data_IF_028233114332
#
_entry.id   IF_028233114332
#
_cell.length_a   1.000
_cell.length_b   1.000
_cell.length_c   1.000
_cell.angle_alpha   90.00
_cell.angle_beta   90.00
_cell.angle_gamma   90.00
#
_symmetry.space_group_name_H-M   'P 1'
#
loop_
_entity.id
_entity.type
_entity.pdbx_description
1 polymer ?
#
# COMPACT_ATOMS: atom_id res chain seq x y z
N UNK A 1 -6.99 18.33 7.80
CA UNK A 1 -7.78 17.53 7.49
C UNK A 1 -7.13 16.12 5.91
N UNK A 2 -7.40 15.29 6.43
CA UNK A 2 -6.46 14.19 5.88
C UNK A 2 -7.05 13.69 4.82
N UNK A 3 -5.77 13.34 3.41
CA UNK A 3 -6.13 13.51 2.03
C UNK A 3 -5.64 12.09 1.53
N UNK A 4 -5.87 11.06 1.52
CA UNK A 4 -5.66 10.35 1.13
C UNK A 4 -5.94 9.54 -0.65
N UNK A 5 -4.91 9.05 -1.62
CA UNK A 5 -5.40 8.94 -2.98
C UNK A 5 -4.43 7.84 -3.36
N UNK A 6 -5.07 6.41 -3.96
CA UNK A 6 -3.98 5.92 -4.74
C UNK A 6 -4.46 6.30 -6.36
N UNK A 7 -3.37 6.77 -6.86
CA UNK A 7 -2.92 6.82 -7.96
C UNK A 7 -2.94 5.37 -8.99
N UNK A 8 -2.55 4.09 -8.16
CA UNK A 8 -2.51 3.17 -9.09
C UNK A 8 -2.28 1.73 -8.13
N UNK A 9 -2.88 1.24 -7.87
CA UNK A 9 -3.18 -0.15 -6.71
C UNK A 9 -2.61 -1.63 -6.83
N UNK A 10 -2.52 -1.42 -8.52
CA UNK A 10 -2.10 -2.93 -9.51
C UNK A 10 -0.48 -3.17 -9.74
N UNK A 11 -0.22 -4.23 -10.38
CA UNK A 11 1.22 -4.73 -10.86
C UNK A 11 1.55 -3.76 -11.90
N UNK A 12 0.58 -3.05 -12.57
CA UNK A 12 1.23 -1.82 -13.74
C UNK A 12 1.76 -0.53 -12.81
N UNK A 13 1.82 -0.23 -11.71
CA UNK A 13 2.78 0.58 -10.89
C UNK A 13 2.13 0.71 -9.73
N UNK A 14 2.48 0.34 -8.25
CA UNK A 14 1.74 1.09 -7.49
C UNK A 14 2.32 2.42 -6.65
N UNK A 15 1.23 3.47 -6.76
CA UNK A 15 1.64 4.97 -5.69
C UNK A 15 0.61 4.84 -5.23
N UNK A 16 0.76 6.02 -3.82
CA UNK A 16 0.27 6.48 -3.21
C UNK A 16 0.25 7.88 -2.93
N UNK A 17 -0.70 8.44 -2.42
CA UNK A 17 -0.75 9.91 -1.84
C UNK A 17 -0.91 10.05 -0.13
N UNK A 18 -0.93 10.29 0.75
CA UNK A 18 -1.35 10.80 1.85
C UNK A 18 -0.67 12.12 2.21
N UNK A 19 -1.61 12.90 2.92
CA UNK A 19 -1.47 14.23 3.36
C UNK A 19 -2.36 15.26 3.80
N UNK A 20 -2.12 16.03 4.36
CA UNK A 20 -2.74 17.19 4.90
C UNK A 20 -2.77 18.53 4.34
N UNK A 21 -3.36 19.54 4.38
CA UNK A 21 -3.53 20.81 4.08
C UNK A 21 -2.13 21.42 3.64
N UNK A 22 -0.85 21.04 4.66
CA UNK A 22 0.13 21.50 4.71
C UNK A 22 1.18 20.67 3.83
N UNK A 23 1.24 19.55 3.92
CA UNK A 23 2.43 18.60 3.71
C UNK A 23 1.95 16.87 3.54
N UNK A 24 2.66 16.30 2.47
CA UNK A 24 2.47 14.76 2.60
C UNK A 24 3.23 14.16 2.31
N UNK A 25 3.03 12.31 1.70
CA UNK A 25 4.07 11.77 1.53
C UNK A 25 3.28 10.89 0.37
N UNK A 26 4.77 10.53 -0.27
CA UNK A 26 4.16 9.48 -1.91
C UNK A 26 4.86 8.17 -1.03
N UNK A 27 3.77 7.08 -1.51
CA UNK A 27 4.17 6.02 -0.83
C UNK A 27 4.24 4.82 -2.56
N UNK A 28 5.44 4.56 -2.32
CA UNK A 28 5.67 3.58 -3.71
C UNK A 28 5.92 4.37 -4.65
N UNK A 29 6.91 4.05 -5.51
CA UNK A 29 6.89 5.45 -6.92
C UNK A 29 7.03 4.23 -8.43
N UNK A 30 5.74 3.89 -7.86
CA UNK A 30 5.40 2.52 -9.44
C UNK A 30 5.00 3.39 -10.45
N UNK A 31 4.69 4.62 -10.81
CA UNK A 31 4.12 5.50 -11.62
C UNK A 31 5.23 6.56 -11.80
N UNK A 32 4.99 7.19 -13.25
CA UNK A 32 6.29 8.15 -13.81
C UNK A 32 5.62 9.57 -12.64
N UNK A 33 6.50 10.37 -13.01
CA UNK A 33 6.67 11.48 -12.59
C UNK A 33 5.73 12.84 -13.48
N UNK A 34 5.63 12.49 -14.61
CA UNK A 34 4.83 12.90 -15.43
C UNK A 34 2.89 13.12 -15.26
N UNK A 35 3.38 11.51 -14.40
CA UNK A 35 1.65 11.04 -14.66
C UNK A 35 1.18 11.08 -13.00
N UNK A 36 2.41 11.27 -11.55
CA UNK A 36 2.39 12.20 -10.59
C UNK A 36 2.17 13.48 -10.59
N UNK A 37 2.43 14.53 -11.37
CA UNK A 37 2.44 15.76 -11.49
C UNK A 37 0.68 15.93 -12.07
N UNK A 38 0.21 15.22 -12.84
CA UNK A 38 -1.11 15.40 -14.12
C UNK A 38 -1.99 15.13 -12.55
N UNK A 39 -1.64 14.23 -12.16
CA UNK A 39 -2.76 13.50 -10.84
C UNK A 39 -2.99 14.60 -9.82
N UNK A 40 -1.88 15.18 -9.25
CA UNK A 40 -1.40 16.13 -8.29
C UNK A 40 -2.48 17.10 -8.76
N UNK A 41 -1.97 18.06 -10.00
CA UNK A 41 -2.46 19.06 -10.70
C UNK A 41 -4.55 18.63 -10.70
N UNK A 42 -4.86 18.01 -11.00
CA UNK A 42 -6.17 18.13 -11.02
C UNK A 42 -6.64 17.56 -9.55
N UNK A 43 -5.86 18.22 -8.15
CA UNK A 43 -6.59 18.23 -6.96
C UNK A 43 -6.27 19.34 -6.49
N UNK A 44 -5.64 20.68 -6.97
CA UNK A 44 -4.74 21.29 -6.39
C UNK A 44 -3.54 21.55 -5.88
N UNK A 45 -2.83 20.14 -5.89
CA UNK A 45 -1.75 19.81 -5.07
C UNK A 45 -0.47 20.15 -6.69
N UNK A 46 0.72 19.93 -5.95
CA UNK A 46 1.85 19.98 -6.42
C UNK A 46 3.23 19.04 -5.96
N UNK A 47 3.87 19.37 -6.52
CA UNK A 47 5.76 18.25 -6.16
C UNK A 47 5.94 19.33 -5.20
N UNK A 48 5.75 20.06 -4.51
CA UNK A 48 5.68 20.43 -3.06
C UNK A 48 5.05 20.33 -2.07
N UNK A 49 3.56 19.47 -2.62
CA UNK A 49 2.67 19.82 -1.33
C UNK A 49 2.96 17.93 -0.46
N UNK A 50 4.26 17.49 -1.21
CA UNK A 50 4.63 16.15 0.23
C UNK A 50 6.16 16.60 -0.04
N UNK A 51 6.86 15.95 1.41
CA UNK A 51 8.29 15.99 1.38
C UNK A 51 8.97 15.21 1.47
N UNK A 52 8.48 13.83 1.14
CA UNK A 52 9.13 12.51 1.57
C UNK A 52 8.28 11.11 0.61
N UNK A 53 9.10 10.24 0.13
CA UNK A 53 8.62 8.86 -0.36
C UNK A 53 8.72 7.75 0.75
N UNK A 54 8.23 7.16 0.81
CA UNK A 54 8.03 5.80 1.66
C UNK A 54 8.14 4.39 0.25
N UNK A 55 9.06 3.65 0.79
CA UNK A 55 8.98 2.49 -0.16
C UNK A 55 8.68 1.38 0.82
N UNK A 56 7.73 0.09 0.22
CA UNK A 56 7.61 -1.18 0.69
C UNK A 56 8.05 -2.05 0.22
N UNK A 57 8.87 -2.23 -0.86
CA UNK A 57 9.54 -3.24 -1.35
C UNK A 57 10.65 -2.91 -2.63
N UNK A 58 11.26 -3.72 -3.32
CA UNK A 58 12.18 -3.78 -4.39
C UNK A 58 11.73 -4.14 -5.76
N UNK A 59 10.28 -4.53 -5.69
CA UNK A 59 9.57 -4.57 -6.74
C UNK A 59 9.47 -4.23 -7.85
N UNK A 60 9.54 -4.03 -9.66
CA UNK A 60 9.87 -2.87 -10.27
C UNK A 60 8.35 -2.01 -10.28
N UNK A 61 6.99 -3.20 -9.79
CA UNK A 61 6.14 -2.06 -10.03
C UNK A 61 6.01 -1.07 -8.84
N UNK A 62 6.72 -1.22 -7.79
CA UNK A 62 6.66 -0.19 -6.57
C UNK A 62 8.04 0.62 -6.88
N UNK A 63 9.09 0.63 -7.44
CA UNK A 63 10.11 1.04 -7.73
C UNK A 63 10.22 1.50 -9.21
N UNK A 64 9.97 1.32 -10.20
CA UNK A 64 10.11 1.45 -11.54
C UNK A 64 10.75 3.26 -11.95
N UNK A 65 9.99 3.92 -11.47
CA UNK A 65 10.12 5.25 -11.56
C UNK A 65 10.90 6.08 -10.17
N UNK A 66 11.47 5.53 -9.51
CA UNK A 66 12.14 5.54 -7.81
C UNK A 66 13.37 6.55 -7.91
N UNK A 67 14.51 5.98 -8.90
CA UNK A 67 15.31 6.87 -9.68
C UNK A 67 15.45 8.20 -10.34
N UNK A 68 14.06 7.98 -10.80
CA UNK A 68 13.59 9.61 -11.52
C UNK A 68 13.37 10.70 -10.27
N UNK A 69 12.46 10.35 -9.52
CA UNK A 69 11.88 10.82 -7.94
C UNK A 69 13.28 11.38 -7.65
N UNK A 70 14.31 10.44 -7.15
CA UNK A 70 15.91 11.07 -6.41
C UNK A 70 16.42 12.06 -7.41
N UNK A 71 16.53 11.72 -8.54
CA UNK A 71 17.07 12.79 -9.77
C UNK A 71 16.13 14.50 -9.76
N UNK A 72 15.10 14.15 -9.96
CA UNK A 72 14.53 15.27 -10.27
C UNK A 72 13.98 16.14 -8.75
N UNK A 73 13.56 15.19 -7.45
CA UNK A 73 12.90 15.80 -7.01
C UNK A 73 13.81 16.14 -5.46
N UNK A 74 14.94 15.25 -5.48
CA UNK A 74 15.84 15.23 -4.54
C UNK A 74 15.31 15.03 -3.23
N UNK A 75 14.09 14.51 -2.84
CA UNK A 75 13.66 14.13 -1.87
C UNK A 75 13.88 13.05 -0.79
N UNK A 76 14.02 13.26 0.54
CA UNK A 76 14.44 11.74 0.94
C UNK A 76 13.35 10.52 0.90
N UNK A 77 14.39 9.54 0.69
CA UNK A 77 13.41 8.10 -0.07
C UNK A 77 13.68 7.02 1.81
N UNK A 78 12.35 7.19 2.28
CA UNK A 78 12.66 6.14 3.44
C UNK A 78 12.14 4.92 3.48
N UNK A 79 13.11 3.91 4.30
CA UNK A 79 12.49 2.24 4.03
C UNK A 79 13.20 1.67 5.13
N UNK A 80 13.24 0.68 4.90
CA UNK A 80 14.23 -0.32 6.16
C UNK A 80 16.00 -0.16 5.46
N UNK A 81 16.96 -0.88 6.05
CA UNK A 81 18.24 -1.09 6.07
C UNK A 81 18.16 -1.80 4.78
N UNK A 82 17.12 -3.05 5.00
CA UNK A 82 17.56 -4.30 4.21
C UNK A 82 17.01 -3.65 2.82
N UNK A 83 15.70 -3.23 2.57
CA UNK A 83 15.27 -2.40 1.14
C UNK A 83 16.32 -1.39 0.38
N UNK A 84 16.82 -0.49 1.58
CA UNK A 84 17.77 0.18 0.90
C UNK A 84 18.95 -0.34 -0.03
N UNK A 85 19.83 -1.16 0.94
CA UNK A 85 20.58 -2.38 0.18
C UNK A 85 19.95 -3.07 -0.94
N UNK A 86 18.80 -3.46 -1.06
CA UNK A 86 18.56 -3.99 -2.49
C UNK A 86 18.82 -2.68 -3.49
N UNK A 87 17.72 -1.68 -3.07
CA UNK A 87 17.79 -0.54 -3.96
C UNK A 87 19.10 0.04 -4.45
N UNK A 88 20.24 -0.02 -3.88
CA UNK A 88 21.35 0.52 -4.01
C UNK A 88 22.13 -0.52 -5.11
N UNK A 89 21.37 -2.06 -5.25
CA UNK A 89 22.13 -2.69 -6.07
C UNK A 89 20.95 -2.87 -7.49
N UNK A 90 20.01 -2.33 -7.30
CA UNK A 90 18.91 -2.70 -8.14
C UNK A 90 19.12 -1.58 -9.46
N UNK A 91 19.02 -2.25 -10.59
CA UNK A 91 19.32 -1.02 -11.56
C UNK A 91 18.53 -0.24 -12.04
N UNK A 92 17.39 0.30 -11.93
CA UNK A 92 16.58 1.24 -11.93
C UNK A 92 16.84 2.47 -10.72
N UNK A 93 17.32 2.04 -9.72
CA UNK A 93 17.74 2.92 -8.24
C UNK A 93 19.46 3.26 -8.10
N UNK A 94 19.76 2.02 -8.31
CA UNK A 94 21.77 2.14 -7.64
C UNK A 94 22.49 3.34 -8.20
N UNK A 95 21.77 4.30 -9.32
CA UNK A 95 22.20 5.36 -9.79
C UNK A 95 22.30 6.44 -8.96
N UNK A 96 21.29 6.58 -8.10
CA UNK A 96 20.43 7.65 -7.80
C UNK A 96 20.16 7.63 -6.32
N UNK A 97 19.99 6.69 -5.38
CA UNK A 97 19.18 6.49 -4.05
C UNK A 97 19.99 7.16 -3.15
N UNK A 98 21.19 7.14 -3.62
CA UNK A 98 22.30 7.22 -2.64
C UNK A 98 22.07 8.45 -1.57
N UNK A 99 21.84 9.95 -2.33
CA UNK A 99 21.91 10.88 -1.97
C UNK A 99 20.73 11.24 -1.01
N UNK A 100 19.22 9.95 -1.59
CA UNK A 100 17.92 10.28 -0.89
C UNK A 100 17.71 9.89 0.26
N UNK A 101 18.75 8.64 0.52
CA UNK A 101 18.23 7.64 1.31
C UNK A 101 18.34 7.98 2.86
N UNK A 102 17.08 7.74 3.85
CA UNK A 102 16.39 7.56 4.97
C UNK A 102 16.31 6.64 5.28
N UNK A 103 16.69 5.83 6.25
CA UNK A 103 16.88 4.25 7.36
C UNK A 103 16.06 5.03 8.03
N UNK A 104 14.52 4.06 8.18
CA UNK A 104 13.50 3.68 9.74
C UNK A 104 14.54 2.59 9.87
N UNK A 105 15.34 2.41 11.49
CA UNK A 105 15.33 1.58 12.09
C UNK A 105 14.07 0.45 12.71
N UNK A 106 14.49 -0.83 12.63
CA UNK A 106 13.83 -1.76 13.29
C UNK A 106 12.93 -1.16 14.49
N UNK A 107 11.43 -1.60 14.89
CA UNK A 107 11.10 -1.09 15.81
C UNK A 107 10.69 0.53 16.03
N UNK A 108 11.77 1.39 15.31
CA UNK A 108 11.25 2.37 15.47
C UNK A 108 10.12 3.39 14.70
N UNK A 109 9.64 4.72 15.49
CA UNK A 109 8.74 5.51 14.92
C UNK A 109 9.48 6.47 14.64
N UNK A 110 9.51 7.66 13.84
CA UNK A 110 10.15 8.48 12.97
C UNK A 110 9.05 9.40 12.96
N UNK A 111 9.24 11.18 12.42
CA UNK A 111 8.37 12.05 11.64
C UNK A 111 8.74 12.05 10.41
N UNK A 112 7.64 12.17 9.69
CA UNK A 112 8.16 12.72 8.41
C UNK A 112 7.06 13.37 7.99
N UNK A 113 6.81 14.57 7.31
CA UNK A 113 6.14 15.87 7.11
C UNK A 113 5.22 15.82 7.92
N UNK A 114 5.90 15.63 9.44
CA UNK A 114 4.34 15.73 10.29
C UNK A 114 3.68 14.70 10.72
N UNK A 115 4.19 13.45 9.87
CA UNK A 115 3.75 12.10 10.26
C UNK A 115 4.29 11.36 11.03
N UNK A 116 3.88 10.49 11.83
CA UNK A 116 4.86 9.96 12.60
C UNK A 116 4.55 8.23 12.09
N UNK A 117 5.66 7.47 11.48
CA UNK A 117 5.96 6.92 10.78
C UNK A 117 6.35 5.66 11.10
N UNK A 118 5.73 4.17 11.44
CA UNK A 118 6.58 2.88 11.40
C UNK A 118 6.50 1.81 10.74
N UNK A 119 6.72 1.27 10.32
CA UNK A 119 7.00 0.04 9.67
C UNK A 119 7.19 -1.41 10.62
N UNK A 120 6.35 -2.01 9.56
CA UNK A 120 6.61 -3.37 10.23
C UNK A 120 6.56 -4.96 8.97
N UNK A 121 6.87 -5.38 9.51
CA UNK A 121 7.34 -6.82 7.98
C UNK A 121 6.09 -7.71 7.99
N UNK A 122 6.20 -8.12 5.96
CA UNK A 122 5.32 -8.47 5.86
C UNK A 122 5.60 -9.59 4.85
N UNK A 123 5.43 -11.02 4.63
CA UNK A 123 5.71 -12.13 3.69
C UNK A 123 5.43 -11.29 2.21
N UNK A 124 6.40 -11.53 1.42
CA UNK A 124 6.27 -11.83 -0.13
C UNK A 124 7.86 -11.68 -0.68
N UNK A 125 7.47 -11.94 -1.98
CA UNK A 125 8.31 -12.71 -2.66
C UNK A 125 9.72 -11.82 -2.79
N UNK A 126 9.94 -10.90 -1.87
CA UNK A 126 11.00 -9.64 -2.45
C UNK A 126 12.06 -9.89 -1.69
N UNK A 127 12.84 -8.91 -1.82
CA UNK A 127 14.39 -9.09 -0.46
C UNK A 127 13.61 -8.66 0.87
N UNK A 128 12.57 -7.75 1.12
CA UNK A 128 11.70 -7.69 2.29
C UNK A 128 10.64 -6.55 2.08
N UNK A 129 9.67 -7.18 2.29
CA UNK A 129 8.43 -6.16 2.28
C UNK A 129 8.07 -5.82 3.51
N UNK A 130 7.68 -4.26 3.39
CA UNK A 130 6.89 -3.95 4.81
C UNK A 130 5.86 -3.50 4.27
N UNK A 131 4.56 -3.28 5.51
CA UNK A 131 3.60 -2.32 5.55
C UNK A 131 4.02 -1.06 6.27
N UNK A 132 3.14 0.01 6.74
CA UNK A 132 3.71 1.13 7.33
C UNK A 132 2.20 1.43 8.07
N UNK A 133 2.22 1.72 9.37
CA UNK A 133 1.63 2.57 10.19
C UNK A 133 1.68 4.19 10.58
N UNK A 134 0.74 4.61 10.00
CA UNK A 134 1.50 6.07 9.98
C UNK A 134 0.52 7.22 11.01
N UNK A 135 0.61 7.33 12.16
CA UNK A 135 -0.27 8.41 12.42
C UNK A 135 -0.25 10.05 12.14
N UNK A 136 -1.29 10.48 11.97
CA UNK A 136 -1.54 11.61 11.40
C UNK A 136 -2.45 12.78 11.86
N UNK A 137 -2.63 13.73 12.77
CA UNK A 137 -3.60 14.34 13.33
C UNK A 137 -4.58 13.89 14.37
N UNK A 138 -3.60 12.71 14.83
CA UNK A 138 -5.12 11.72 15.65
C UNK A 138 -4.80 11.07 15.11
N UNK A 139 -5.11 10.70 13.34
CA UNK A 139 -5.98 9.79 12.56
C UNK A 139 -4.71 8.36 12.49
N UNK A 140 -5.13 7.54 12.48
CA UNK A 140 -4.33 6.34 12.21
C UNK A 140 -4.51 5.53 11.04
N UNK A 141 -3.64 5.62 9.81
CA UNK A 141 -3.64 4.98 8.57
C UNK A 141 -2.68 3.93 8.76
N UNK A 142 -2.91 2.90 8.24
CA UNK A 142 -2.44 1.40 7.47
C UNK A 142 -2.22 1.16 6.71
N UNK A 143 -1.36 0.94 5.78
CA UNK A 143 -1.30 0.31 4.57
C UNK A 143 -0.47 -0.72 4.30
N UNK A 144 -0.75 -1.88 3.55
CA UNK A 144 -0.13 -2.79 3.98
C UNK A 144 -0.31 -3.26 2.01
N UNK A 145 0.37 -2.98 1.28
CA UNK A 145 0.30 -4.38 -0.05
C UNK A 145 1.35 -6.02 -0.34
N UNK A 146 1.14 -5.84 -1.66
CA UNK A 146 1.46 -7.45 -1.34
C UNK A 146 2.22 -7.96 -0.14
N UNK A 147 0.94 -8.35 0.38
CA UNK A 147 0.96 -9.17 2.05
C UNK A 147 1.04 -11.00 1.51
N UNK A 148 1.76 -11.65 1.26
CA UNK A 148 1.41 -12.82 0.78
C UNK A 148 0.62 -14.15 2.04
N UNK A 149 1.11 -13.33 3.38
CA UNK A 149 -0.09 -13.54 4.80
C UNK A 149 -0.17 -12.68 5.49
N UNK A 150 -1.15 -12.70 6.04
CA UNK A 150 -1.12 -11.57 7.62
C UNK A 150 -0.75 -12.48 8.30
N UNK A 151 0.29 -11.34 9.00
CA UNK A 151 0.43 -11.33 10.54
C UNK A 151 0.65 -10.90 11.50
N UNK A 152 0.53 -11.67 12.48
CA UNK A 152 -0.04 -11.14 13.94
C UNK A 152 0.07 -9.46 14.20
N UNK A 153 1.43 -9.17 13.91
CA UNK A 153 1.98 -7.76 13.83
C UNK A 153 0.92 -6.81 12.91
N UNK A 154 1.08 -6.68 11.71
CA UNK A 154 0.08 -6.00 10.94
C UNK A 154 -1.27 -6.13 11.50
N UNK A 155 -1.71 -7.29 12.08
CA UNK A 155 -3.41 -7.25 12.58
C UNK A 155 -3.41 -6.66 13.84
N UNK A 156 -2.07 -6.36 14.70
CA UNK A 156 -2.41 -5.29 15.81
C UNK A 156 -2.11 -4.40 15.91
N UNK A 157 -0.95 -3.97 14.39
CA UNK A 157 -1.31 -2.43 13.55
C UNK A 157 -2.75 -2.06 13.08
N UNK A 158 -3.58 -2.99 11.97
CA UNK A 158 -4.35 -2.50 12.11
C UNK A 158 -5.69 -2.77 12.88
N UNK A 159 -5.44 -3.12 13.95
CA UNK A 159 -6.80 -2.94 15.01
C UNK A 159 -6.36 -1.71 15.79
N UNK A 160 -5.56 -1.45 15.74
CA UNK A 160 -5.77 0.37 16.09
C UNK A 160 -5.81 1.13 15.21
N UNK A 161 -6.07 0.79 13.93
CA UNK A 161 -6.10 1.90 12.80
C UNK A 161 -7.87 2.18 12.61
N UNK A 162 -8.12 3.95 12.04
CA UNK A 162 -9.37 4.24 11.46
C UNK A 162 -9.25 4.13 9.96
N UNK A 163 -8.26 4.11 9.42
CA UNK A 163 -7.76 3.37 8.34
C UNK A 163 -7.23 2.39 8.09
N UNK A 164 -7.58 1.16 6.96
CA UNK A 164 -6.66 0.42 6.58
C UNK A 164 -6.72 0.15 4.94
N UNK A 165 -5.68 0.65 4.49
CA UNK A 165 -5.19 -0.15 2.98
C UNK A 165 -4.83 -1.37 3.22
N UNK A 166 -5.01 -2.62 2.79
CA UNK A 166 -5.06 -4.18 2.28
C UNK A 166 -4.91 -4.79 1.15
N UNK A 167 -4.46 -5.53 1.19
CA UNK A 167 -4.36 -6.46 -0.19
C UNK A 167 -5.69 -7.39 -0.08
N UNK A 168 -5.97 -7.68 -1.24
CA UNK A 168 -7.39 -8.71 -2.07
C UNK A 168 -6.74 -8.70 -3.68
N UNK A 169 -5.96 -9.88 -3.92
CA UNK A 169 -5.34 -9.85 -4.96
C UNK A 169 -6.02 -10.81 -5.98
N UNK A 170 -6.47 -12.08 -5.08
CA UNK A 170 -7.34 -12.99 -6.01
C UNK A 170 -8.45 -14.04 -5.33
N UNK A 171 -9.40 -14.32 -6.62
CA UNK A 171 -9.97 -15.16 -5.81
C UNK A 171 -9.78 -16.60 -6.49
N UNK A 172 -9.43 -17.62 -5.37
CA UNK A 172 -9.41 -19.20 -5.56
C UNK A 172 -9.35 -19.85 -6.66
N UNK A 173 -11.14 -19.76 -7.10
CA UNK A 173 -11.64 -20.01 -7.99
C UNK A 173 -11.19 -19.31 -9.26
N UNK A 174 -11.30 -18.17 -9.25
CA UNK A 174 -10.24 -17.90 -10.81
C UNK A 174 -8.86 -17.81 -11.10
N UNK A 175 -8.30 -17.63 -9.94
CA UNK A 175 -6.79 -17.81 -10.11
C UNK A 175 -6.51 -19.77 -10.83
N UNK A 176 -7.45 -20.62 -9.54
CA UNK A 176 -6.87 -22.13 -10.10
C UNK A 176 -7.45 -22.36 -11.35
N UNK A 177 -8.63 -21.98 -12.29
CA UNK A 177 -9.30 -21.71 -12.90
C UNK A 177 -8.61 -21.55 -14.31
N UNK A 178 -7.59 -20.57 -13.79
CA UNK A 178 -7.49 -19.34 -14.34
C UNK A 178 -5.92 -19.74 -15.93
N UNK A 179 -5.75 -18.89 -16.51
CA UNK A 179 -4.68 -19.10 -17.82
C UNK A 179 -3.06 -19.04 -17.32
N UNK A 180 -2.98 -18.72 -15.69
CA UNK A 180 -1.54 -18.76 -15.10
C UNK A 180 -0.87 -19.94 -15.26
N UNK A 181 0.27 -20.23 -15.34
CA UNK A 181 1.10 -21.63 -15.61
C UNK A 181 1.24 -22.22 -13.84
N UNK A 182 0.86 -23.43 -13.67
CA UNK A 182 1.02 -23.98 -12.35
C UNK A 182 1.98 -22.94 -11.10
N UNK A 183 2.82 -23.08 -11.75
CA UNK A 183 4.36 -22.49 -11.03
C UNK A 183 3.99 -20.95 -10.51
N UNK A 184 3.61 -20.22 -11.62
CA UNK A 184 2.79 -18.97 -11.04
C UNK A 184 1.67 -19.01 -10.12
N UNK A 185 0.46 -20.41 -10.36
CA UNK A 185 0.01 -20.33 -9.18
C UNK A 185 0.43 -20.26 -7.65
N UNK A 186 1.42 -21.52 -8.04
CA UNK A 186 2.07 -21.85 -6.57
C UNK A 186 2.30 -20.66 -6.08
N UNK A 187 3.18 -20.10 -7.06
CA UNK A 187 3.81 -18.74 -6.01
C UNK A 187 3.22 -17.99 -4.94
N UNK A 188 1.78 -17.54 -6.36
CA UNK A 188 0.96 -16.62 -5.60
C UNK A 188 0.50 -17.28 -4.36
N UNK A 189 0.09 -18.92 -4.02
CA UNK A 189 -1.16 -19.18 -2.75
C UNK A 189 -0.38 -19.50 -2.09
N UNK A 190 1.20 -19.70 -2.23
CA UNK A 190 2.12 -20.40 -0.79
C UNK A 190 2.36 -19.37 0.26
N UNK A 191 1.70 -18.28 0.66
CA UNK A 191 1.99 -17.46 1.74
C UNK A 191 2.89 -16.79 1.80
N UNK A 192 3.41 -16.61 0.28
CA UNK A 192 4.51 -15.34 0.28
C UNK A 192 4.18 -14.89 -1.34
N UNK A 193 3.08 -15.08 -1.65
CA UNK A 193 2.72 -14.11 -2.90
C UNK A 193 2.13 -13.43 -2.93
N UNK A 194 0.89 -13.60 -2.88
CA UNK A 194 -0.53 -12.48 -2.07
C UNK A 194 -1.54 -13.12 -1.47
N UNK A 195 -2.24 -12.05 -1.15
CA UNK A 195 -3.28 -12.17 -0.61
C UNK A 195 -4.83 -12.63 -0.84
N UNK A 196 -5.38 -13.94 -0.39
CA UNK A 196 -6.91 -13.81 -1.57
C UNK A 196 -7.22 -12.91 -0.87
N UNK A 197 -9.08 -13.38 -1.48
CA UNK A 197 -10.32 -12.53 -0.86
C UNK A 197 -10.47 -13.15 0.49
N UNK A 198 -10.52 -14.07 0.63
CA UNK A 198 -11.30 -15.28 2.08
C UNK A 198 -9.80 -14.74 3.13
N UNK A 199 -8.64 -14.58 2.84
CA UNK A 199 -7.42 -14.28 3.74
C UNK A 199 -7.78 -13.30 4.34
N UNK A 200 -7.63 -12.04 3.58
CA UNK A 200 -8.21 -10.73 3.56
C UNK A 200 -9.69 -10.28 4.45
N UNK A 201 -11.00 -11.47 4.36
CA UNK A 201 -11.83 -10.91 4.84
C UNK A 201 -11.54 -11.60 5.98
N UNK A 202 -10.65 -13.13 6.13
CA UNK A 202 -10.25 -13.56 7.70
C UNK A 202 -9.63 -12.67 8.27
N UNK A 203 -8.78 -11.70 7.65
CA UNK A 203 -7.92 -10.33 8.08
C UNK A 203 -8.47 -9.27 8.95
N UNK A 204 -9.63 -9.10 7.95
CA UNK A 204 -11.12 -7.94 8.21
C UNK A 204 -11.30 -8.53 9.70
N UNK A 205 -11.88 -9.82 9.76
CA UNK A 205 -13.22 -9.91 11.21
C UNK A 205 -11.78 -9.90 12.45
N UNK A 206 -10.32 -10.05 11.99
CA UNK A 206 -9.22 -9.94 13.05
C UNK A 206 -9.15 -8.41 13.95
N UNK A 207 -9.09 -7.53 12.63
CA UNK A 207 -8.86 -6.41 13.08
C UNK A 207 -9.91 -5.19 13.01
N UNK A 208 -11.35 -5.62 12.54
CA UNK A 208 -12.67 -5.04 13.21
C UNK A 208 -12.43 -4.71 14.30
N UNK A 209 -13.11 -3.12 14.58
CA UNK A 209 -13.24 -2.78 15.77
C UNK A 209 -14.50 -0.94 15.49
N UNK A 210 -15.30 -0.63 16.14
CA UNK A 210 -15.89 0.12 15.91
C UNK A 210 -15.63 1.57 15.73
N UNK A 211 -14.38 1.75 16.02
CA UNK A 211 -13.53 2.85 15.46
C UNK A 211 -13.44 2.81 13.88
N UNK A 212 -13.04 1.80 13.33
CA UNK A 212 -12.35 1.45 12.20
C UNK A 212 -13.55 2.41 10.95
N UNK A 213 -12.85 3.20 10.67
CA UNK A 213 -13.90 4.04 9.51
C UNK A 213 -13.47 4.04 7.94
N UNK A 214 -12.62 3.13 7.36
CA UNK A 214 -12.25 3.24 6.34
C UNK A 214 -11.61 1.66 5.60
N UNK A 215 -11.45 1.14 5.00
CA UNK A 215 -10.88 -0.32 4.34
C UNK A 215 -10.97 0.11 2.65
N UNK A 216 -9.90 0.16 2.22
CA UNK A 216 -9.46 -0.13 0.66
C UNK A 216 -8.69 -0.75 0.58
N UNK A 217 -9.78 -1.88 0.02
CA UNK A 217 -8.80 -2.77 -0.71
C UNK A 217 -8.34 -2.68 -2.21
N UNK A 218 -7.03 -2.99 -2.03
CA UNK A 218 -5.96 -2.81 -2.92
C UNK A 218 -5.40 -4.19 -3.72
N UNK A 219 -4.24 -4.01 -4.74
CA UNK A 219 -3.63 -4.66 -5.60
C UNK A 219 -4.57 -6.19 -6.08
N UNK A 220 -5.61 -5.74 -6.25
CA UNK A 220 -6.71 -6.79 -7.14
C UNK A 220 -6.00 -7.40 -8.55
N UNK A 221 -5.34 -8.44 -8.53
CA UNK A 221 -5.23 -9.24 -9.91
C UNK A 221 -6.43 -9.23 -11.42
N UNK A 222 -5.53 -8.52 -12.35
CA UNK A 222 -6.39 -8.53 -13.80
C UNK A 222 -7.17 -9.81 -14.00
N UNK A 223 -6.67 -10.92 -13.64
CA UNK A 223 -7.32 -12.00 -14.47
C UNK A 223 -7.64 -12.82 -13.31
N UNK A 224 -7.36 -12.75 -11.84
CA UNK A 224 -8.02 -14.12 -10.94
C UNK A 224 -9.02 -13.23 -9.64
N UNK A 225 -9.08 -11.54 -10.35
CA UNK A 225 -10.13 -11.21 -9.15
C UNK A 225 -11.09 -10.01 -10.27
N UNK A 226 -12.03 -9.87 -9.65
CA UNK A 226 -13.31 -8.60 -9.80
C UNK A 226 -13.15 -7.71 -8.72
N UNK A 227 -13.65 -6.56 -9.28
CA UNK A 227 -14.05 -5.28 -7.77
C UNK A 227 -15.26 -5.85 -6.93
N UNK A 228 -16.22 -6.86 -7.60
CA UNK A 228 -17.09 -7.20 -7.05
C UNK A 228 -17.06 -8.31 -6.32
N UNK A 229 -16.07 -9.33 -6.81
CA UNK A 229 -16.00 -10.26 -5.93
C UNK A 229 -15.16 -10.11 -4.39
N UNK A 230 -13.93 -9.42 -4.41
CA UNK A 230 -13.56 -8.56 -3.21
C UNK A 230 -14.18 -7.83 -2.53
N UNK A 231 -14.60 -6.83 -2.85
CA UNK A 231 -15.80 -6.23 -2.00
C UNK A 231 -16.89 -7.13 -1.43
N UNK A 232 -17.87 -7.86 -2.01
CA UNK A 232 -18.27 -9.33 -0.98
C UNK A 232 -17.98 -9.83 -0.58
N UNK A 233 -16.63 -9.95 -0.42
CA UNK A 233 -16.26 -11.09 0.97
C UNK A 233 -15.38 -9.95 2.10
N UNK A 234 -15.10 -9.32 1.38
CA UNK A 234 -14.68 -7.96 2.65
C UNK A 234 -15.91 -8.07 3.69
N UNK A 235 -17.46 -7.55 2.33
CA UNK A 235 -18.01 -6.54 3.09
C UNK A 235 -19.12 -8.09 3.99
N UNK A 236 -18.89 -9.29 3.82
CA UNK A 236 -19.55 -10.40 4.39
C UNK A 236 -18.77 -10.49 5.47
N UNK A 237 -17.35 -10.60 5.39
CA UNK A 237 -16.57 -10.46 7.07
C UNK A 237 -16.83 -9.34 7.99
N UNK A 238 -16.81 -8.22 7.27
CA UNK A 238 -17.17 -6.87 8.46
C UNK A 238 -18.69 -7.74 8.65
N UNK A 239 -19.73 -7.83 8.28
CA UNK A 239 -21.06 -8.27 9.19
C UNK A 239 -20.99 -9.20 9.67
N UNK A 240 -20.19 -10.30 9.24
CA UNK A 240 -19.96 -11.44 10.48
C UNK A 240 -19.52 -10.93 11.43
N UNK A 241 -18.55 -9.96 11.39
CA UNK A 241 -17.63 -9.54 12.52
C UNK A 241 -18.35 -8.57 13.28
N UNK A 242 -19.42 -8.52 13.19
CA UNK A 242 -20.68 -7.50 13.93
C UNK A 242 -20.58 -5.98 13.13
N UNK A 243 -20.14 -5.78 12.20
CA UNK A 243 -20.06 -4.19 11.74
C UNK A 243 -21.69 -3.81 11.34
N UNK A 244 -22.19 -2.59 11.72
CA UNK A 244 -23.79 -2.25 11.43
C UNK A 244 -23.25 -1.44 9.57
N UNK A 245 -24.17 -1.84 8.93
CA UNK A 245 -24.37 -1.56 7.56
C UNK A 245 -23.67 0.18 7.48
N UNK A 246 -22.61 0.55 6.89
CA UNK A 246 -22.53 1.62 6.59
C UNK A 246 -21.67 1.81 7.44
N UNK A 247 -21.70 1.96 8.55
CA UNK A 247 -20.60 2.43 9.49
C UNK A 247 -18.92 2.36 9.03
N UNK A 248 -18.84 1.50 8.32
CA UNK A 248 -17.44 1.42 7.59
C UNK A 248 -17.20 1.52 6.06
N UNK A 249 -16.54 3.07 5.53
CA UNK A 249 -16.49 3.23 4.08
C UNK A 249 -15.60 1.73 3.46
N UNK A 250 -16.19 0.68 3.22
CA UNK A 250 -15.73 0.20 1.75
C UNK A 250 -15.19 0.61 0.88
N UNK A 251 -14.32 0.16 0.46
CA UNK A 251 -13.91 0.33 -1.26
C UNK A 251 -12.89 -0.46 -1.87
N UNK A 252 -12.88 -0.28 -3.26
CA UNK A 252 -11.97 -1.37 -3.81
C UNK A 252 -10.87 -0.01 -4.82
N UNK A 253 -10.04 -0.20 -4.76
CA UNK A 253 -9.31 0.85 -5.54
C UNK A 253 -8.68 0.34 -6.82
N UNK A 254 -9.01 1.63 -7.53
CA UNK A 254 -8.37 1.21 -9.37
C UNK A 254 -7.63 0.82 -9.36
N UNK A 255 -7.33 -0.20 -10.58
CA UNK A 255 -5.73 -0.92 -10.61
C UNK A 255 -4.75 0.05 -11.02
N UNK A 256 -5.42 0.82 -12.44
CA UNK A 256 -4.48 1.20 -13.85
C UNK A 256 -4.79 2.71 -13.76
N UNK A 257 -5.72 3.35 -13.15
CA UNK A 257 -6.02 4.89 -13.08
C UNK A 257 -6.39 5.41 -11.71
N UNK A 258 -5.77 6.86 -11.39
CA UNK A 258 -6.20 7.54 -10.23
C UNK A 258 -7.73 7.26 -9.83
N UNK A 259 -7.51 7.11 -7.97
CA UNK A 259 -8.55 7.19 -7.55
C UNK A 259 -9.21 8.64 -7.05
N UNK A 260 -10.28 8.86 -6.85
CA UNK A 260 -10.58 10.26 -5.88
C UNK A 260 -9.66 10.21 -4.73
N UNK A 261 -9.89 11.44 -4.45
CA UNK A 261 -9.00 12.15 -3.36
C UNK A 261 -10.06 11.57 -2.26
N UNK A 262 -9.95 10.71 -1.25
CA UNK A 262 -10.40 10.69 0.12
C UNK A 262 -10.34 11.38 1.12
N UNK A 263 -11.31 12.25 1.61
CA UNK A 263 -10.83 12.85 2.94
C UNK A 263 -11.52 11.67 3.84
N UNK A 264 -10.11 11.74 5.06
CA UNK A 264 -10.60 10.81 6.04
C UNK A 264 -10.63 11.49 7.21
#
# INVERSE_FOLDING_TARGET
>A
MIKFMSLSSGSCGNCYFLGTEHDGIIIDAGVSLRRLKKVLQEYDLDMNSFSAVLVTHDHLDHIRHLGSFCKRLSKPVYTSEVIHKALARHTFTAPTIGPCRKVIAEGEQIEIAGMKVRYFVVPHDATQTVGYAIEVEGHRFVIMTDVGRMTDEAVEFARKADTVVVESNYDMDMLMGGPYTYELKMRIVQGCGHLSNDECASAIRRFWHPGLKNIFLCHLSENNNTHDLAYRCSAAALLEAGAEKGTVSLRCLPRQYPSQMFQL
#
